data_IF_075679894761
#
_entry.id   IF_075679894761
#
_cell.length_a   1.000
_cell.length_b   1.000
_cell.length_c   1.000
_cell.angle_alpha   90.00
_cell.angle_beta   90.00
_cell.angle_gamma   90.00
#
_symmetry.space_group_name_H-M   'P 1'
#
loop_
_entity.id
_entity.type
_entity.pdbx_description
1 polymer ?
#
# COMPACT_ATOMS: atom_id res chain seq x y z
N UNK A 1 -7.41 27.63 2.38
CA UNK A 1 -8.16 26.90 3.74
C UNK A 1 -7.59 25.16 2.99
N UNK A 2 -7.31 24.23 4.37
CA UNK A 2 -7.16 23.33 3.89
C UNK A 2 -7.96 21.98 3.56
N UNK A 3 -8.57 21.81 2.27
CA UNK A 3 -9.56 21.01 1.67
C UNK A 3 -9.41 19.51 2.31
N UNK A 4 -10.53 19.24 3.20
CA UNK A 4 -10.48 17.92 3.65
C UNK A 4 -10.53 16.88 3.05
N UNK A 5 -9.63 15.98 2.61
CA UNK A 5 -9.70 15.24 1.99
C UNK A 5 -10.75 14.24 2.31
N UNK A 6 -11.80 13.51 1.31
CA UNK A 6 -12.79 12.73 1.95
C UNK A 6 -11.96 11.42 2.09
N UNK A 7 -12.70 10.84 3.22
CA UNK A 7 -12.16 10.00 4.25
C UNK A 7 -13.26 8.64 3.91
N UNK A 8 -12.70 7.87 3.63
CA UNK A 8 -13.37 6.47 3.36
C UNK A 8 -14.08 5.62 4.42
N UNK A 9 -15.27 5.40 4.78
CA UNK A 9 -16.00 4.35 6.09
C UNK A 9 -16.33 2.94 5.56
N UNK A 10 -15.85 1.96 6.47
CA UNK A 10 -16.04 0.68 6.34
C UNK A 10 -17.77 -0.08 5.44
N UNK A 11 -18.80 1.27 5.78
CA UNK A 11 -20.12 0.90 5.02
C UNK A 11 -20.26 1.46 3.60
N UNK A 12 -19.04 2.46 3.25
CA UNK A 12 -19.26 3.10 1.71
C UNK A 12 -19.31 1.84 0.72
N UNK A 13 -20.31 2.53 -0.08
CA UNK A 13 -20.48 1.56 -1.42
C UNK A 13 -19.15 0.87 -2.07
N UNK A 14 -18.87 -0.06 -2.43
CA UNK A 14 -18.02 -0.76 -2.87
C UNK A 14 -18.19 -1.03 -4.46
N UNK A 15 -17.45 -0.18 -5.06
CA UNK A 15 -17.28 0.24 -6.82
C UNK A 15 -15.99 -0.18 -7.18
N UNK A 16 -15.86 -1.48 -7.44
CA UNK A 16 -14.18 -1.94 -7.80
C UNK A 16 -14.51 -1.54 -9.44
N UNK A 17 -13.29 -1.11 -9.97
CA UNK A 17 -12.86 -0.72 -11.08
C UNK A 17 -11.84 -1.87 -11.40
N UNK A 18 -11.41 -2.46 -11.22
CA UNK A 18 -10.62 -3.25 -11.83
C UNK A 18 -10.38 -5.14 -11.38
N UNK A 19 -10.25 -5.72 -12.49
CA UNK A 19 -11.45 -7.21 -12.64
C UNK A 19 -10.33 -7.40 -11.27
N UNK A 20 -9.10 -7.46 -10.29
CA UNK A 20 -8.61 -7.76 -9.43
C UNK A 20 -9.42 -7.35 -8.12
N UNK A 21 -9.99 -5.74 -8.37
CA UNK A 21 -11.00 -5.27 -7.13
C UNK A 21 -11.82 -6.17 -7.05
N UNK A 22 -12.72 -6.51 -8.12
CA UNK A 22 -13.47 -6.85 -8.63
C UNK A 22 -13.56 -8.68 -7.65
N UNK A 23 -12.52 -9.18 -7.76
CA UNK A 23 -12.05 -10.40 -7.29
C UNK A 23 -11.68 -10.30 -5.91
N UNK A 24 -10.97 -9.58 -5.22
CA UNK A 24 -11.20 -9.55 -3.82
C UNK A 24 -12.80 -8.86 -3.17
N UNK A 25 -13.51 -8.16 -3.66
CA UNK A 25 -14.75 -7.94 -3.22
C UNK A 25 -15.87 -9.14 -3.53
N UNK A 26 -15.28 -9.86 -4.84
CA UNK A 26 -16.18 -11.76 -4.40
C UNK A 26 -16.19 -11.95 -3.13
N UNK A 27 -14.43 -12.20 -3.12
CA UNK A 27 -13.82 -13.47 -1.46
C UNK A 27 -14.63 -12.46 -0.63
N UNK A 28 -14.99 -11.48 -0.23
CA UNK A 28 -15.44 -10.71 1.08
C UNK A 28 -16.98 -10.96 0.72
N UNK A 29 -17.61 -11.44 -0.28
CA UNK A 29 -19.37 -12.28 -0.41
C UNK A 29 -19.24 -13.54 0.04
N UNK A 30 -18.06 -14.37 -0.50
CA UNK A 30 -17.93 -15.83 0.26
C UNK A 30 -17.67 -15.74 1.17
N UNK A 31 -16.98 -14.94 2.10
CA UNK A 31 -16.53 -15.03 3.39
C UNK A 31 -18.28 -14.69 4.33
N UNK A 32 -18.66 -13.70 3.65
CA UNK A 32 -20.15 -13.67 4.55
C UNK A 32 -21.05 -14.93 4.91
N UNK A 33 -20.75 -15.27 3.02
CA UNK A 33 -22.26 -16.55 2.89
C UNK A 33 -21.88 -17.32 3.75
N UNK A 34 -20.58 -17.84 4.22
CA UNK A 34 -19.92 -19.24 4.78
C UNK A 34 -20.49 -18.60 6.30
N UNK A 35 -20.04 -17.37 6.99
CA UNK A 35 -20.53 -16.86 8.12
C UNK A 35 -21.91 -17.57 8.42
N UNK A 36 -22.85 -17.01 7.61
CA UNK A 36 -24.73 -17.28 7.09
C UNK A 36 -25.21 -18.23 7.31
N UNK A 37 -24.20 -19.67 6.29
CA UNK A 37 -24.44 -20.55 6.56
C UNK A 37 -24.26 -21.50 7.00
N UNK A 38 -23.16 -21.46 7.85
CA UNK A 38 -22.10 -22.64 8.43
C UNK A 38 -22.24 -21.89 9.62
N UNK A 39 -22.17 -20.61 10.80
CA UNK A 39 -21.59 -19.93 11.53
C UNK A 39 -20.11 -19.78 12.09
N UNK A 40 -19.24 -19.68 10.41
CA UNK A 40 -18.17 -19.38 10.82
C UNK A 40 -17.50 -18.19 10.96
N UNK A 41 -17.22 -18.21 12.13
CA UNK A 41 -16.67 -16.80 12.59
C UNK A 41 -15.65 -16.30 11.24
N UNK A 42 -15.87 -14.41 10.91
CA UNK A 42 -14.67 -13.89 10.21
C UNK A 42 -14.57 -12.68 10.58
N UNK A 43 -13.52 -12.10 9.91
CA UNK A 43 -12.76 -10.66 10.05
C UNK A 43 -12.54 -10.38 9.00
N UNK A 44 -12.73 -9.67 8.53
CA UNK A 44 -12.19 -9.18 6.63
C UNK A 44 -11.23 -7.56 7.43
N UNK A 45 -10.08 -7.72 6.44
CA UNK A 45 -9.31 -6.40 6.57
C UNK A 45 -9.07 -5.95 5.55
N UNK A 46 -9.29 -4.61 5.59
CA UNK A 46 -8.75 -3.92 3.84
C UNK A 46 -8.06 -2.93 4.37
N UNK A 47 -6.58 -2.90 3.70
CA UNK A 47 -5.52 -2.96 3.83
C UNK A 47 -5.48 -1.33 2.80
N UNK A 48 -4.81 -0.43 3.17
CA UNK A 48 -4.60 0.89 2.87
C UNK A 48 -3.46 0.27 1.84
N UNK A 49 -2.43 1.21 0.93
CA UNK A 49 -1.25 1.15 0.19
C UNK A 49 -0.03 0.58 1.14
N UNK A 50 0.25 -0.82 1.13
CA UNK A 50 1.39 -1.28 1.98
C UNK A 50 2.62 -0.98 1.42
N UNK A 51 3.75 -0.69 2.41
CA UNK A 51 5.13 0.08 1.68
C UNK A 51 6.03 -0.86 3.12
N UNK A 52 7.01 -0.80 3.08
CA UNK A 52 7.58 -1.39 4.37
C UNK A 52 9.24 -2.05 3.35
N UNK A 53 9.88 -2.62 4.91
CA UNK A 53 11.42 -3.26 4.79
C UNK A 53 10.35 -4.56 3.92
N UNK A 54 10.43 -4.85 2.83
CA UNK A 54 10.11 -6.22 2.30
C UNK A 54 10.54 -5.96 1.02
N UNK A 55 11.28 -7.18 0.83
CA UNK A 55 12.16 -7.22 -0.99
C UNK A 55 10.87 -8.75 -1.10
N UNK A 56 10.06 -8.00 -1.73
CA UNK A 56 8.93 -9.52 -2.72
C UNK A 56 9.06 -8.83 -4.05
N UNK A 57 9.48 -10.13 -5.06
CA UNK A 57 9.32 -9.64 -6.26
C UNK A 57 7.88 -9.58 -6.76
N UNK A 58 6.89 -9.60 -5.80
CA UNK A 58 5.59 -8.74 -5.53
C UNK A 58 5.50 -7.66 -4.60
N UNK A 59 5.89 -6.89 -4.46
CA UNK A 59 6.29 -5.33 -3.89
C UNK A 59 5.93 -4.56 -4.81
N UNK A 60 4.43 -4.60 -5.15
CA UNK A 60 4.12 -3.18 -6.32
C UNK A 60 3.52 -2.20 -5.79
N UNK A 61 4.31 -1.71 -4.75
CA UNK A 61 4.67 -0.50 -4.26
C UNK A 61 5.94 0.51 -5.32
N UNK A 62 5.50 1.41 -5.82
CA UNK A 62 5.99 2.68 -6.27
C UNK A 62 7.34 3.11 -5.34
N UNK A 63 7.47 2.99 -3.77
CA UNK A 63 8.46 3.21 -3.20
C UNK A 63 9.63 2.47 -3.68
N UNK A 64 9.37 1.10 -3.83
CA UNK A 64 10.47 0.41 -4.07
C UNK A 64 11.03 0.18 -5.45
N UNK A 65 9.87 1.01 -6.63
CA UNK A 65 10.87 1.07 -7.79
C UNK A 65 11.74 2.43 -7.47
N UNK A 66 11.04 3.43 -6.90
CA UNK A 66 11.65 4.91 -6.96
C UNK A 66 13.32 4.71 -5.89
N UNK A 67 13.24 3.85 -5.16
CA UNK A 67 14.11 3.43 -4.71
C UNK A 67 15.73 2.67 -5.36
N UNK A 68 14.81 1.39 -5.83
CA UNK A 68 15.51 0.78 -6.96
C UNK A 68 16.47 1.46 -8.29
N UNK A 69 15.80 2.53 -9.10
CA UNK A 69 16.13 3.35 -9.91
C UNK A 69 16.97 4.17 -9.79
N UNK A 70 17.23 5.14 -8.14
CA UNK A 70 17.69 6.01 -7.75
C UNK A 70 18.62 5.40 -7.35
N UNK A 71 19.21 3.84 -6.55
CA UNK A 71 20.16 3.70 -6.55
C UNK A 71 21.29 3.10 -7.39
N UNK A 72 20.41 2.90 -8.99
CA UNK A 72 21.21 2.87 -10.12
C UNK A 72 21.54 4.18 -10.54
N UNK A 73 20.87 5.18 -9.98
CA UNK A 73 21.55 6.47 -10.78
C UNK A 73 20.23 7.09 -12.43
N UNK A 74 19.31 6.50 -11.99
CA UNK A 74 18.48 6.28 -13.20
C UNK A 74 17.44 7.28 -12.61
N UNK A 75 16.65 8.00 -13.39
CA UNK A 75 15.38 8.51 -13.50
C UNK A 75 14.42 8.00 -13.33
N UNK A 76 13.36 7.65 -12.42
CA UNK A 76 12.26 7.00 -12.47
C UNK A 76 11.02 7.78 -12.66
N UNK A 77 10.15 6.93 -13.54
CA UNK A 77 9.13 7.01 -13.73
C UNK A 77 7.90 6.88 -13.26
N UNK A 78 7.07 8.39 -13.13
CA UNK A 78 5.74 8.46 -12.59
C UNK A 78 4.63 8.71 -12.89
N UNK A 79 3.82 7.76 -13.44
CA UNK A 79 2.88 7.45 -14.27
C UNK A 79 1.54 8.04 -13.00
N UNK A 80 0.03 8.48 -13.75
CA UNK A 80 -0.71 9.12 -13.38
C UNK A 80 -0.61 10.45 -12.83
N UNK A 81 -1.59 11.16 -12.60
CA UNK A 81 -2.16 12.36 -11.72
C UNK A 81 -0.79 12.88 -10.95
N UNK A 82 0.08 13.58 -10.74
CA UNK A 82 0.96 14.17 -9.60
C UNK A 82 0.31 14.72 -8.49
N UNK A 83 -1.08 14.40 -8.29
CA UNK A 83 -1.99 15.08 -7.36
C UNK A 83 -2.69 14.09 -6.57
N UNK A 84 -2.53 12.73 -7.42
CA UNK A 84 -3.78 11.51 -6.61
C UNK A 84 -2.97 11.43 -5.39
N UNK A 85 -4.05 11.48 -4.42
CA UNK A 85 -3.81 11.61 -3.19
C UNK A 85 -4.38 9.63 -2.40
N UNK A 86 -2.92 8.87 -2.37
CA UNK A 86 -3.79 7.40 -1.78
C UNK A 86 -3.26 6.94 -0.19
N UNK A 87 -4.03 6.48 0.69
CA UNK A 87 -2.99 6.12 2.11
C UNK A 87 -2.59 4.94 2.15
N UNK A 88 -1.50 5.24 2.85
CA UNK A 88 0.25 4.53 2.63
C UNK A 88 0.15 3.68 3.78
N UNK A 89 0.44 2.25 4.21
CA UNK A 89 0.55 2.03 5.20
C UNK A 89 1.45 1.06 5.48
N UNK A 90 2.73 1.49 6.51
CA UNK A 90 3.83 0.39 6.75
C UNK A 90 3.42 -0.77 7.29
N UNK A 91 4.24 -1.94 6.61
CA UNK A 91 4.15 -3.26 6.90
C UNK A 91 3.87 -3.86 8.37
N UNK A 92 4.78 -3.35 8.98
CA UNK A 92 4.71 -3.19 10.67
C UNK A 92 3.29 -3.20 11.18
N UNK A 93 2.88 -2.06 10.88
CA UNK A 93 1.59 -2.17 11.54
C UNK A 93 0.56 -2.55 11.44
N UNK A 94 0.66 -3.03 9.94
CA UNK A 94 -0.21 -4.04 9.18
C UNK A 94 -0.06 -5.82 9.78
N UNK A 95 1.04 -6.12 9.87
CA UNK A 95 1.43 -7.09 11.08
C UNK A 95 0.45 -7.19 11.99
N UNK A 96 0.74 -5.83 12.83
CA UNK A 96 0.24 -5.43 14.29
C UNK A 96 -1.33 -5.94 14.39
N UNK A 97 -1.63 -5.15 13.33
CA UNK A 97 -3.06 -5.17 13.15
C UNK A 97 -3.70 -6.98 12.96
N UNK A 98 -3.04 -7.46 12.07
CA UNK A 98 -3.47 -9.12 12.18
C UNK A 98 -3.55 -10.13 13.46
N UNK A 99 -2.25 -9.38 13.92
CA UNK A 99 -2.26 -10.15 15.49
C UNK A 99 -3.13 -9.31 16.04
N UNK A 100 -3.67 -8.62 16.21
CA UNK A 100 -4.70 -7.96 17.61
C UNK A 100 -6.16 -8.78 16.74
N UNK A 101 -6.21 -9.13 15.39
CA UNK A 101 -7.48 -9.35 14.72
C UNK A 101 -7.82 -11.00 15.22
N UNK A 102 -6.25 -11.89 15.12
CA UNK A 102 -6.19 -12.95 15.60
C UNK A 102 -6.93 -13.29 17.03
N UNK A 103 -7.12 -12.10 18.16
CA UNK A 103 -7.48 -12.00 19.30
C UNK A 103 -8.74 -11.47 19.33
N UNK A 104 -9.12 -11.01 18.45
CA UNK A 104 -10.16 -9.64 19.40
C UNK A 104 -11.21 -9.35 17.70
N UNK A 105 -11.04 -10.00 16.59
CA UNK A 105 -11.56 -10.08 15.47
C UNK A 105 -12.81 -10.49 15.72
N UNK A 106 -14.01 -10.46 15.28
CA UNK A 106 -15.29 -11.35 15.35
C UNK A 106 -16.43 -10.29 14.57
N UNK A 107 -16.76 -11.51 13.49
CA UNK A 107 -17.76 -10.68 12.66
C UNK A 107 -17.65 -9.46 11.91
N UNK A 108 -16.69 -8.75 11.91
CA UNK A 108 -16.68 -7.76 11.41
C UNK A 108 -15.66 -7.28 9.98
N UNK A 109 -15.67 -5.82 9.04
CA UNK A 109 -14.84 -5.48 8.32
C UNK A 109 -14.28 -4.93 8.91
N UNK A 110 -13.20 -3.64 8.73
CA UNK A 110 -12.16 -2.70 9.20
C UNK A 110 -11.32 -2.54 8.22
N UNK A 111 -10.82 -1.49 8.30
CA UNK A 111 -9.91 -0.86 7.28
C UNK A 111 -8.60 -0.53 8.42
N UNK A 112 -8.07 -1.28 7.93
CA UNK A 112 -6.32 -1.14 8.43
C UNK A 112 -5.48 -0.01 7.58
N UNK A 113 -5.31 1.15 8.06
CA UNK A 113 -4.81 2.67 7.30
C UNK A 113 -4.01 3.02 8.21
N UNK A 114 -3.39 4.51 7.26
CA UNK A 114 -2.74 5.22 8.47
C UNK A 114 -3.58 6.49 8.91
N UNK A 115 -4.18 6.61 7.81
CA UNK A 115 -5.45 7.50 7.92
C UNK A 115 -5.17 8.86 7.55
N UNK A 116 -4.19 8.67 6.65
CA UNK A 116 -3.25 9.97 6.14
C UNK A 116 -3.14 9.92 4.54
N UNK A 117 -3.46 10.98 3.89
CA UNK A 117 -2.87 10.73 2.16
C UNK A 117 -1.93 11.44 1.86
N UNK A 118 -0.78 10.51 1.22
CA UNK A 118 0.04 10.93 0.49
C UNK A 118 0.16 10.99 -1.18
N UNK A 119 0.92 11.90 -2.05
CA UNK A 119 0.79 11.62 -2.87
C UNK A 119 2.23 10.68 -3.77
N UNK A 120 2.27 10.22 -4.98
CA UNK A 120 3.65 9.73 -5.18
C UNK A 120 5.01 10.56 -5.13
N UNK A 121 4.41 11.69 -5.95
CA UNK A 121 5.84 12.68 -5.42
C UNK A 121 6.24 13.07 -4.10
N UNK A 122 5.11 13.20 -2.62
CA UNK A 122 5.89 13.64 -1.53
C UNK A 122 6.62 11.94 -1.02
N UNK A 123 6.08 11.07 -1.68
CA UNK A 123 7.08 9.24 -1.56
C UNK A 123 8.54 9.83 -2.27
N UNK A 124 8.23 10.02 -3.64
CA UNK A 124 9.83 10.50 -4.70
C UNK A 124 10.33 11.49 -3.52
N UNK A 125 10.06 12.66 -3.07
CA UNK A 125 10.72 13.60 -2.26
C UNK A 125 11.40 13.03 -1.12
N UNK A 126 10.65 12.25 -0.54
CA UNK A 126 11.03 11.57 1.27
C UNK A 126 12.18 10.68 0.45
N UNK A 127 12.26 10.27 -0.16
CA UNK A 127 13.27 8.82 -0.34
C UNK A 127 14.20 9.51 -0.88
N UNK A 128 14.07 10.85 -2.16
CA UNK A 128 15.46 10.99 -2.46
C UNK A 128 16.15 12.24 -1.33
N UNK A 129 15.70 12.94 -0.12
CA UNK A 129 15.98 13.24 0.63
C UNK A 129 17.15 12.24 1.12
N UNK A 130 16.72 10.81 1.98
CA UNK A 130 17.48 9.98 2.10
C UNK A 130 18.54 9.47 1.29
N UNK A 131 18.56 9.40 -0.19
CA UNK A 131 19.60 8.92 -0.74
C UNK A 131 20.20 10.33 -0.64
N UNK A 132 20.17 11.54 -0.54
CA UNK A 132 21.15 12.70 -1.43
C UNK A 132 21.01 12.51 -2.60
N UNK A 133 20.13 12.22 -3.53
CA UNK A 133 19.87 12.42 -4.74
C UNK A 133 19.21 13.07 -5.64
N UNK A 134 19.89 14.27 -6.42
CA UNK A 134 19.00 14.95 -7.41
C UNK A 134 18.38 14.85 -8.31
N UNK A 135 18.41 13.40 -8.67
CA UNK A 135 17.37 13.71 -10.20
C UNK A 135 16.12 13.77 -9.98
N UNK A 136 15.75 14.06 -11.03
CA UNK A 136 14.16 14.34 -10.93
C UNK A 136 14.08 12.98 -11.60
N UNK A 137 11.95 13.08 -11.28
CA UNK A 137 11.52 11.96 -12.02
C UNK A 137 10.92 12.29 -13.75
N UNK A 138 10.83 11.23 -14.07
CA UNK A 138 10.24 11.52 -15.35
C UNK A 138 8.47 11.36 -15.23
N UNK A 139 7.50 12.27 -15.52
CA UNK A 139 6.51 12.23 -15.55
C UNK A 139 5.84 11.73 -16.91
N UNK A 140 4.81 10.71 -16.98
CA UNK A 140 4.09 10.52 -18.49
C UNK A 140 3.12 10.65 -18.07
N UNK A 141 2.27 11.72 -18.72
CA UNK A 141 0.51 12.23 -18.59
C UNK A 141 0.09 10.46 -18.35
N UNK A 142 -0.67 10.25 -16.88
CA UNK A 142 -1.28 9.45 -17.00
C UNK A 142 -2.99 10.11 -17.55
N UNK A 143 -3.58 9.46 -17.92
CA UNK A 143 -5.63 10.01 -17.67
C UNK A 143 -5.82 10.95 -17.19
N UNK A 144 -6.38 12.35 -18.38
CA UNK A 144 -6.62 13.27 -18.24
C UNK A 144 -7.87 13.17 -17.05
N UNK A 145 -7.93 12.54 -16.14
CA UNK A 145 -9.29 12.51 -15.48
C UNK A 145 -8.98 13.72 -14.32
N UNK A 146 -9.74 13.98 -13.22
CA UNK A 146 -9.68 14.46 -12.27
C UNK A 146 -8.76 13.79 -10.88
N UNK A 147 -8.14 14.56 -10.38
CA UNK A 147 -7.20 14.08 -8.76
C UNK A 147 -8.16 13.63 -8.40
N UNK A 148 -7.58 12.00 -7.67
CA UNK A 148 -8.07 11.16 -7.17
C UNK A 148 -7.89 11.11 -5.50
N UNK A 149 -8.73 10.93 -4.65
CA UNK A 149 -8.37 11.24 -3.23
C UNK A 149 -8.44 9.82 -2.51
N UNK A 150 -8.08 8.98 -1.87
CA UNK A 150 -8.88 7.97 -1.54
C UNK A 150 -7.77 8.03 -0.09
N UNK A 151 -8.59 8.30 1.18
CA UNK A 151 -7.99 7.69 2.36
C UNK A 151 -8.69 6.86 3.38
N UNK A 152 -8.50 6.16 4.11
CA UNK A 152 -9.71 5.36 4.75
C UNK A 152 -9.63 5.86 6.49
N UNK A 153 -10.11 5.50 6.68
CA UNK A 153 -11.08 5.43 8.12
C UNK A 153 -10.55 4.59 8.60
N UNK A 154 -10.02 4.51 10.09
CA UNK A 154 -9.22 3.34 10.90
C UNK A 154 -9.89 3.11 12.11
N UNK A 155 -10.77 4.24 12.45
CA UNK A 155 -11.57 4.03 13.38
C UNK A 155 -12.32 2.96 14.31
N UNK A 156 -13.18 2.41 13.32
CA UNK A 156 -13.02 0.94 13.82
C UNK A 156 -12.27 0.17 14.63
N UNK A 157 -11.12 -0.10 13.38
CA UNK A 157 -9.97 -1.12 14.07
C UNK A 157 -9.42 -0.45 15.49
N UNK A 158 -9.24 1.06 15.70
CA UNK A 158 -9.25 1.49 17.02
C UNK A 158 -9.67 0.82 18.05
N UNK A 159 -11.07 1.07 17.73
CA UNK A 159 -12.45 0.86 19.25
C UNK A 159 -12.53 -1.10 19.05
N UNK A 160 -12.21 -1.63 18.08
CA UNK A 160 -12.82 -3.00 17.99
C UNK A 160 -11.35 -3.65 18.59
N UNK A 161 -10.03 -3.18 18.16
CA UNK A 161 -8.73 -4.36 18.03
C UNK A 161 -8.17 -3.64 18.87
N UNK A 162 -8.24 -2.12 19.86
CA UNK A 162 -7.27 -1.40 20.21
C UNK A 162 -6.38 -1.14 19.52
N UNK A 163 -6.13 -1.14 17.70
CA UNK A 163 -5.20 -0.93 17.34
C UNK A 163 -5.04 0.27 16.60
N UNK A 164 -4.17 1.20 16.27
CA UNK A 164 -3.63 2.38 15.32
C UNK A 164 -2.20 1.99 14.71
N UNK A 165 -2.14 2.67 13.82
CA UNK A 165 -0.53 2.71 12.98
C UNK A 165 0.32 3.63 14.11
N UNK A 166 1.88 2.70 14.38
CA UNK A 166 2.54 3.42 14.98
C UNK A 166 4.03 4.14 14.37
N UNK A 167 4.08 3.52 13.07
CA UNK A 167 4.83 3.82 12.07
C UNK A 167 4.71 5.43 11.39
N UNK A 168 5.37 6.14 11.64
CA UNK A 168 4.77 7.68 10.89
C UNK A 168 5.60 7.70 9.43
N UNK A 169 5.18 8.44 8.23
CA UNK A 169 5.56 8.45 7.45
C UNK A 169 6.47 8.66 6.62
N UNK A 170 7.40 9.61 7.41
CA UNK A 170 9.08 9.75 7.68
C UNK A 170 9.89 8.78 8.46
N UNK A 171 9.51 8.07 9.08
CA UNK A 171 10.07 7.01 9.83
C UNK A 171 9.81 5.46 8.58
N UNK A 172 8.55 5.22 7.99
CA UNK A 172 8.57 4.12 7.59
C UNK A 172 9.92 4.66 6.22
N UNK A 173 9.40 5.33 5.51
CA UNK A 173 10.23 6.01 4.35
C UNK A 173 11.49 5.35 4.54
N UNK A 174 11.95 6.31 5.61
CA UNK A 174 13.68 5.87 6.22
C UNK A 174 14.25 4.56 5.99
N UNK A 175 13.07 3.80 6.95
CA UNK A 175 13.29 2.37 7.31
C UNK A 175 13.26 1.49 5.87
N UNK A 176 12.42 1.64 4.86
CA UNK A 176 12.08 1.44 3.40
C UNK A 176 13.60 1.31 2.92
N UNK A 177 14.11 2.79 2.77
CA UNK A 177 15.44 3.17 2.29
C UNK A 177 16.53 2.30 2.93
N UNK A 178 16.43 2.34 4.01
CA UNK A 178 18.01 1.61 4.47
C UNK A 178 17.99 0.10 4.26
N UNK A 179 16.43 -0.55 4.76
CA UNK A 179 16.72 -1.81 4.52
C UNK A 179 16.56 -2.07 2.76
N UNK A 180 16.21 -1.51 1.99
CA UNK A 180 16.71 -1.91 0.31
C UNK A 180 17.80 -0.93 0.13
N UNK A 181 18.61 -0.06 0.35
CA UNK A 181 19.65 -0.25 0.16
C UNK A 181 20.69 -0.85 0.60
N UNK A 182 20.81 -1.61 2.18
CA UNK A 182 21.48 -2.31 2.85
C UNK A 182 22.02 -3.61 2.29
N UNK A 183 20.48 -4.23 1.83
CA UNK A 183 20.66 -5.61 1.02
C UNK A 183 21.12 -5.65 -0.17
N UNK A 184 21.46 -4.45 -0.94
CA UNK A 184 22.15 -4.72 -2.60
C UNK A 184 23.69 -4.74 -2.10
N UNK A 185 24.18 -4.22 -0.69
CA UNK A 185 25.96 -4.92 -0.92
C UNK A 185 26.02 -6.08 -0.49
N UNK A 186 24.85 -6.82 -0.61
CA UNK A 186 24.90 -8.39 -0.33
C UNK A 186 24.66 -9.44 -1.69
N UNK A 187 24.18 -8.85 -3.12
CA UNK A 187 24.16 -9.55 -3.75
C UNK A 187 25.06 -9.55 -4.68
N UNK A 188 25.71 -10.33 -5.74
CA UNK A 188 25.86 -10.65 -7.29
C UNK A 188 25.02 -10.06 -8.39
N UNK A 189 25.66 -9.34 -9.10
CA UNK A 189 24.71 -8.73 -9.87
C UNK A 189 24.16 -9.45 -10.65
N UNK A 190 22.54 -9.89 -10.45
CA UNK A 190 21.82 -11.19 -11.87
C UNK A 190 21.91 -9.51 -12.93
N UNK A 191 22.24 -10.68 -13.73
CA UNK A 191 21.78 -8.68 -15.12
C UNK A 191 19.95 -9.41 -15.36
N UNK A 192 19.41 -8.57 -15.44
CA UNK A 192 18.52 -7.81 -15.94
C UNK A 192 18.04 -8.65 -17.35
N UNK A 193 17.41 -9.82 -17.21
CA UNK A 193 16.38 -10.17 -18.65
C UNK A 193 14.95 -9.94 -18.36
N UNK A 194 14.76 -8.81 -18.85
CA UNK A 194 13.61 -8.73 -19.71
C UNK A 194 13.14 -9.34 -20.99
N UNK A 195 12.70 -10.39 -20.66
CA UNK A 195 12.08 -11.10 -21.64
C UNK A 195 10.08 -11.45 -21.32
N UNK A 196 9.54 -11.41 -21.92
CA UNK A 196 8.19 -11.98 -21.72
C UNK A 196 7.49 -13.17 -21.76
N UNK A 197 6.74 -13.67 -20.82
CA UNK A 197 6.03 -14.81 -20.25
C UNK A 197 5.90 -14.79 -19.07
N UNK A 198 4.90 -15.00 -17.94
CA UNK A 198 3.90 -15.78 -18.31
C UNK A 198 3.31 -15.38 -17.20
N UNK A 199 1.71 -15.42 -17.83
CA UNK A 199 0.47 -15.81 -16.85
C UNK A 199 0.77 -16.73 -14.95
N UNK A 200 0.57 -16.98 -14.11
CA UNK A 200 0.24 -17.95 -13.39
C UNK A 200 1.61 -17.44 -12.31
N UNK A 201 1.67 -16.55 -11.39
CA UNK A 201 1.82 -17.09 -10.02
C UNK A 201 0.62 -16.24 -8.50
N UNK A 202 -0.03 -16.97 -8.43
CA UNK A 202 -0.99 -17.01 -7.49
C UNK A 202 0.10 -16.57 -5.93
N UNK A 203 -0.48 -15.69 -5.15
CA UNK A 203 -0.29 -15.71 -3.78
C UNK A 203 -1.04 -14.67 -3.12
N UNK A 204 -2.28 -15.70 -2.86
CA UNK A 204 -2.88 -14.75 -1.20
C UNK A 204 -3.16 -13.42 -0.81
#
# INVERSE_FOLDING_TARGET
EQETLPIVREDAPLCPQLPADITKVAGEWYVRYYTQQYGLEHTILRYAHIYGEKQSELAQHPAAYFISMLSQRQRPIIRGSAHDVCDHIFIDDVAQANLRTLERGRNCTMHISSGKGYTLNQFFCAITQHLSCELLPLHISGSLGEPTAIVLDNTLARQQLGWQPEISFSEGVKRTVGFLCGNRVNQPQVQAHARQRVADAVLV
#
